data_IF_393259459487
#
_entry.id   IF_393259459487
#
_cell.length_a   1.000
_cell.length_b   1.000
_cell.length_c   1.000
_cell.angle_alpha   90.00
_cell.angle_beta   90.00
_cell.angle_gamma   90.00
#
_symmetry.space_group_name_H-M   'P 1'
#
loop_
_entity.id
_entity.type
_entity.pdbx_description
1 polymer ?
#
# COMPACT_ATOMS: atom_id res chain seq x y z
N UNK A 1 26.52 11.76 -20.40
CA UNK A 1 25.85 10.87 -21.40
C UNK A 1 25.05 10.26 -21.30
N UNK A 2 24.10 10.81 -21.69
CA UNK A 2 22.51 10.30 -21.69
C UNK A 2 21.58 10.89 -22.74
N UNK A 3 22.40 10.51 -23.89
CA UNK A 3 21.63 11.36 -25.24
C UNK A 3 21.33 9.88 -26.18
N UNK A 4 20.70 9.02 -26.24
CA UNK A 4 20.84 8.24 -27.33
C UNK A 4 19.46 7.27 -26.97
N UNK A 5 18.23 7.88 -26.08
CA UNK A 5 17.44 7.07 -25.88
C UNK A 5 15.66 7.71 -26.66
N UNK A 6 15.91 8.86 -27.47
CA UNK A 6 15.18 9.15 -28.41
C UNK A 6 15.19 9.03 -30.41
N UNK A 7 14.85 7.30 -30.38
CA UNK A 7 14.59 6.90 -31.59
C UNK A 7 13.71 7.55 -31.93
N UNK A 8 13.54 8.23 -33.10
CA UNK A 8 12.11 8.38 -33.65
C UNK A 8 11.52 7.28 -33.79
N UNK A 9 10.49 6.68 -33.24
CA UNK A 9 9.79 5.67 -33.41
C UNK A 9 8.94 5.98 -34.51
N UNK A 10 9.03 5.48 -35.84
CA UNK A 10 8.21 5.63 -36.76
C UNK A 10 7.21 4.74 -36.98
N UNK A 11 6.67 3.86 -35.28
CA UNK A 11 5.60 3.54 -35.48
C UNK A 11 4.29 4.01 -35.38
N UNK A 12 3.11 4.01 -36.28
CA UNK A 12 2.12 4.75 -36.23
C UNK A 12 1.60 4.66 -34.43
N UNK A 13 0.91 5.97 -34.43
CA UNK A 13 0.18 6.19 -32.94
C UNK A 13 -0.53 4.96 -32.89
N UNK A 14 -0.89 4.38 -31.77
CA UNK A 14 -1.95 3.24 -31.17
C UNK A 14 -3.21 4.23 -30.99
N UNK A 15 -4.57 3.77 -32.02
CA UNK A 15 -5.49 4.21 -31.91
C UNK A 15 -5.82 3.61 -30.61
N UNK A 16 -6.30 4.92 -29.55
CA UNK A 16 -7.34 4.64 -28.55
C UNK A 16 -8.84 4.62 -28.70
N UNK A 17 -9.28 3.41 -27.97
CA UNK A 17 -11.03 3.62 -28.19
C UNK A 17 -11.46 3.75 -26.87
N UNK A 18 -12.22 4.44 -27.29
CA UNK A 18 -12.84 4.84 -25.73
C UNK A 18 -13.79 3.47 -25.24
N UNK A 19 -13.87 3.28 -23.84
CA UNK A 19 -14.23 2.28 -23.30
C UNK A 19 -15.15 2.55 -22.28
N UNK A 20 -16.28 2.32 -22.44
CA UNK A 20 -17.11 3.32 -21.31
C UNK A 20 -17.58 2.16 -20.07
N UNK A 21 -17.22 2.33 -19.38
CA UNK A 21 -17.25 1.19 -18.18
C UNK A 21 -18.16 2.29 -16.92
N UNK A 22 -19.42 1.55 -17.25
CA UNK A 22 -20.61 2.20 -15.95
C UNK A 22 -20.25 1.35 -14.76
N UNK A 23 -19.68 1.76 -13.71
CA UNK A 23 -19.50 1.16 -12.74
C UNK A 23 -20.44 2.38 -11.46
N UNK A 24 -21.61 1.62 -10.62
CA UNK A 24 -22.08 2.17 -9.27
C UNK A 24 -20.91 2.01 -8.41
N UNK A 25 -20.30 1.94 -7.71
CA UNK A 25 -19.14 1.63 -7.03
C UNK A 25 -19.82 2.57 -5.43
N UNK A 26 -20.22 1.63 -4.65
CA UNK A 26 -20.71 2.52 -2.82
C UNK A 26 -19.50 1.51 -2.34
N UNK A 27 -18.65 2.37 -1.55
CA UNK A 27 -17.47 1.59 -1.29
C UNK A 27 -18.23 1.98 0.29
N UNK A 28 -17.93 1.20 1.15
CA UNK A 28 -18.17 0.85 2.53
C UNK A 28 -16.66 0.92 3.02
N UNK A 29 -16.02 1.33 3.76
CA UNK A 29 -14.75 1.47 3.88
C UNK A 29 -14.54 1.36 5.58
N UNK A 30 -13.99 0.00 6.47
CA UNK A 30 -14.01 -0.53 8.22
C UNK A 30 -12.55 0.22 8.07
N UNK A 31 -12.45 0.61 9.06
CA UNK A 31 -11.18 1.46 9.41
C UNK A 31 -10.93 0.95 10.71
N UNK A 32 -10.00 0.88 11.66
CA UNK A 32 -9.49 0.36 12.96
C UNK A 32 -10.74 1.71 14.08
N UNK A 33 -10.57 1.45 15.30
CA UNK A 33 -11.28 3.00 15.52
C UNK A 33 -9.34 3.63 16.33
N UNK A 34 -9.67 4.44 15.87
CA UNK A 34 -8.47 5.89 16.34
C UNK A 34 -9.33 6.25 17.15
N UNK A 35 -8.57 6.56 18.30
CA UNK A 35 -8.77 7.27 19.38
C UNK A 35 -8.59 8.83 19.31
N UNK A 36 -8.72 9.68 18.14
CA UNK A 36 -8.50 10.72 17.66
C UNK A 36 -8.21 10.53 15.77
N UNK A 37 -8.80 11.89 15.00
CA UNK A 37 -8.17 11.65 13.63
C UNK A 37 -6.66 12.20 14.28
N UNK A 38 -5.61 11.46 13.16
CA UNK A 38 -3.95 11.90 12.87
C UNK A 38 -3.65 13.29 12.11
N UNK A 39 -3.00 13.93 12.77
CA UNK A 39 -2.34 15.00 11.71
C UNK A 39 -1.07 14.52 11.47
N UNK A 40 -0.20 14.87 10.70
CA UNK A 40 1.30 14.40 10.13
C UNK A 40 2.28 13.99 11.16
N UNK A 41 2.59 13.22 11.20
CA UNK A 41 3.76 12.83 12.14
C UNK A 41 4.78 13.51 12.30
N UNK A 42 5.53 13.06 12.99
CA UNK A 42 6.93 13.97 13.27
C UNK A 42 7.65 13.07 11.87
N UNK A 43 7.72 11.55 11.69
CA UNK A 43 8.23 10.82 10.69
C UNK A 43 7.87 11.13 9.45
N UNK A 44 6.93 11.38 8.90
CA UNK A 44 6.04 11.86 7.82
C UNK A 44 6.99 12.65 7.04
N UNK A 45 6.86 13.89 8.36
CA UNK A 45 7.01 15.54 7.83
C UNK A 45 8.83 15.35 7.78
N UNK A 46 9.70 14.50 8.36
CA UNK A 46 11.18 14.15 8.20
C UNK A 46 10.96 13.49 6.72
N UNK A 47 10.31 12.43 6.37
CA UNK A 47 10.82 11.48 5.15
C UNK A 47 10.25 12.70 3.89
N UNK A 48 9.47 13.31 4.49
CA UNK A 48 8.88 14.57 2.97
C UNK A 48 9.85 15.71 2.63
N UNK A 49 10.28 16.16 3.83
CA UNK A 49 11.50 17.04 3.72
C UNK A 49 12.96 16.20 3.36
N UNK A 50 13.07 14.87 3.95
CA UNK A 50 14.10 14.54 3.01
C UNK A 50 14.62 14.00 1.52
N UNK A 51 12.86 13.51 1.32
CA UNK A 51 12.79 13.58 0.11
C UNK A 51 12.67 14.89 -1.31
N UNK A 52 12.38 15.59 -0.32
CA UNK A 52 12.61 16.78 -1.12
C UNK A 52 14.04 17.64 -1.42
N UNK A 53 14.61 17.65 -0.32
CA UNK A 53 15.99 17.50 -0.36
C UNK A 53 16.94 16.50 -1.12
N UNK A 54 16.34 15.32 -1.10
CA UNK A 54 17.56 14.71 -2.24
C UNK A 54 16.88 14.93 -3.99
N UNK A 55 15.76 15.55 -4.00
CA UNK A 55 15.36 16.06 -5.49
C UNK A 55 14.31 14.83 -6.10
N UNK A 56 13.67 14.60 -4.94
CA UNK A 56 12.65 13.03 -5.60
C UNK A 56 11.76 13.62 -6.37
N UNK A 57 11.10 13.41 -7.67
CA UNK A 57 9.90 13.43 -8.32
C UNK A 57 9.19 12.60 -8.77
N UNK A 58 7.99 12.81 -9.11
CA UNK A 58 7.04 12.23 -9.39
C UNK A 58 7.46 10.52 -9.85
N UNK A 59 6.87 10.06 -9.34
CA UNK A 59 7.52 8.21 -9.57
C UNK A 59 6.87 8.49 -11.13
N UNK A 60 5.86 8.82 -11.89
CA UNK A 60 5.03 8.71 -13.17
C UNK A 60 5.55 9.70 -13.83
N UNK A 61 5.52 10.82 -13.51
CA UNK A 61 5.85 12.04 -14.80
C UNK A 61 7.59 12.36 -14.60
N UNK A 62 8.28 12.31 -13.25
CA UNK A 62 9.13 12.83 -13.61
C UNK A 62 9.10 14.09 -12.89
N UNK A 63 8.16 14.84 -12.85
CA UNK A 63 7.79 16.64 -12.27
C UNK A 63 8.79 16.34 -10.82
N UNK A 64 8.83 17.73 -10.46
CA UNK A 64 10.06 18.20 -9.19
C UNK A 64 8.48 18.14 -8.37
N UNK A 65 8.99 18.38 -6.98
CA UNK A 65 7.95 18.73 -5.83
C UNK A 65 6.66 17.79 -5.64
N UNK A 66 6.83 16.80 -5.46
CA UNK A 66 5.94 15.91 -5.51
C UNK A 66 5.15 15.93 -4.28
N UNK A 67 4.00 15.61 -4.17
CA UNK A 67 3.19 15.09 -2.83
C UNK A 67 3.49 13.49 -2.42
N UNK A 68 2.98 12.94 -1.12
CA UNK A 68 3.70 11.77 -1.10
C UNK A 68 2.68 10.65 -0.64
N UNK A 69 2.22 9.73 -0.95
CA UNK A 69 1.37 8.75 -1.10
C UNK A 69 1.73 7.37 -0.52
N UNK A 70 1.28 7.16 1.04
CA UNK A 70 1.44 5.83 0.78
C UNK A 70 0.80 4.60 -0.50
N UNK A 71 1.64 3.63 -0.59
CA UNK A 71 1.66 2.91 -1.09
C UNK A 71 1.10 1.45 -0.45
N UNK A 72 1.25 0.82 0.17
CA UNK A 72 1.38 -0.75 0.76
C UNK A 72 0.74 -0.58 2.40
N UNK A 73 0.14 0.44 2.92
CA UNK A 73 0.17 0.86 4.34
C UNK A 73 -0.41 2.18 4.48
N UNK A 74 -1.95 2.04 3.99
CA UNK A 74 -2.11 3.66 5.00
C UNK A 74 -2.58 3.46 6.69
N UNK A 75 -1.48 4.75 6.87
CA UNK A 75 -1.98 5.34 8.17
C UNK A 75 -3.10 4.86 9.14
N UNK A 76 -4.24 4.95 8.73
CA UNK A 76 -5.85 4.67 8.94
C UNK A 76 -5.58 2.81 9.46
N UNK A 77 -5.01 1.96 8.62
CA UNK A 77 -4.97 0.72 9.46
C UNK A 77 -3.42 0.15 10.05
N UNK A 78 -2.59 0.90 10.27
CA UNK A 78 -1.47 0.57 10.97
C UNK A 78 -2.10 0.31 12.62
N UNK A 79 -3.00 0.19 12.94
CA UNK A 79 -3.36 -0.29 14.34
C UNK A 79 -4.12 -1.73 13.95
N UNK A 80 -4.50 -1.66 13.27
CA UNK A 80 -5.20 -3.64 12.86
C UNK A 80 -3.70 -4.57 12.16
N UNK A 81 -2.36 -3.90 11.96
CA UNK A 81 -1.48 -5.13 11.49
C UNK A 81 -0.63 -5.68 12.24
N UNK A 82 -0.53 -6.95 12.22
CA UNK A 82 0.06 -7.77 13.44
C UNK A 82 1.64 -7.21 12.85
N UNK A 83 2.05 -6.06 13.13
CA UNK A 83 3.63 -6.07 12.98
C UNK A 83 4.81 -7.26 13.43
N UNK A 84 4.38 -7.72 14.37
CA UNK A 84 5.78 -8.32 14.63
C UNK A 84 5.09 -9.76 13.99
N UNK A 85 4.34 -10.45 13.15
CA UNK A 85 4.02 -11.56 12.09
C UNK A 85 4.91 -10.70 11.28
N UNK A 86 4.71 -9.72 10.58
CA UNK A 86 5.13 -8.65 9.43
C UNK A 86 6.72 -8.41 9.47
N UNK A 87 7.37 -8.49 10.63
CA UNK A 87 8.65 -8.22 10.84
C UNK A 87 9.44 -10.00 10.78
N UNK A 88 8.64 -10.98 11.62
CA UNK A 88 9.29 -11.98 11.38
C UNK A 88 8.89 -12.74 9.84
N UNK A 89 7.69 -12.38 9.09
CA UNK A 89 8.21 -12.45 7.51
C UNK A 89 9.45 -11.94 6.69
N UNK A 90 9.35 -10.54 7.13
CA UNK A 90 10.49 -9.72 6.65
C UNK A 90 12.24 -10.27 6.74
N UNK A 91 12.24 -10.71 8.25
CA UNK A 91 13.65 -11.35 8.56
C UNK A 91 13.89 -12.46 8.07
N UNK A 92 12.79 -13.12 7.89
CA UNK A 92 12.76 -14.70 7.77
C UNK A 92 12.78 -15.83 8.84
N UNK A 93 12.17 -15.35 9.85
CA UNK A 93 11.81 -16.02 11.14
C UNK A 93 10.44 -17.03 10.43
N UNK A 94 9.80 -15.98 10.00
CA UNK A 94 8.50 -16.80 9.46
C UNK A 94 8.26 -17.43 8.37
N UNK A 95 8.20 -19.22 8.25
CA UNK A 95 8.14 -19.36 6.98
C UNK A 95 7.08 -20.06 6.46
N UNK A 96 5.72 -19.63 7.09
CA UNK A 96 4.38 -20.27 6.73
C UNK A 96 3.67 -19.16 7.27
N UNK A 97 2.57 -18.61 6.52
CA UNK A 97 1.51 -17.89 7.21
C UNK A 97 -0.24 -18.95 6.96
N UNK A 98 -0.96 -18.65 8.02
CA UNK A 98 -2.06 -19.33 8.29
C UNK A 98 -2.66 -19.12 6.81
N UNK A 99 -3.74 -20.30 6.56
CA UNK A 99 -4.88 -20.25 5.04
C UNK A 99 -5.90 -19.60 6.30
N UNK A 100 -6.64 -18.29 5.46
CA UNK A 100 -7.66 -18.22 6.44
C UNK A 100 -8.75 -18.16 5.50
N UNK A 101 -10.00 -18.66 5.99
CA UNK A 101 -11.27 -18.60 5.30
C UNK A 101 -11.47 -17.31 4.95
N UNK A 102 -11.91 -17.89 3.35
CA UNK A 102 -12.52 -15.97 2.68
C UNK A 102 -13.53 -15.61 3.11
N UNK A 103 -14.60 -16.04 4.02
CA UNK A 103 -15.79 -15.56 3.85
C UNK A 103 -15.24 -15.15 6.08
N UNK A 104 -15.25 -15.93 6.91
CA UNK A 104 -14.75 -15.50 8.31
C UNK A 104 -13.62 -14.95 8.86
N UNK A 105 -12.70 -14.85 7.57
CA UNK A 105 -11.45 -14.21 7.89
C UNK A 105 -10.20 -14.73 9.34
N UNK A 106 -10.85 -16.08 9.20
CA UNK A 106 -10.25 -16.78 10.46
C UNK A 106 -9.62 -17.81 10.00
N UNK A 107 -8.14 -18.41 10.53
CA UNK A 107 -7.43 -19.55 10.52
C UNK A 107 -8.25 -20.87 10.56
N UNK A 108 -7.90 -21.63 9.15
CA UNK A 108 -8.72 -22.77 8.95
C UNK A 108 -7.42 -24.16 9.46
N UNK A 109 -6.40 -23.85 10.30
CA UNK A 109 -5.47 -24.65 11.03
C UNK A 109 -4.81 -25.21 9.91
N UNK A 110 -4.61 -24.94 8.39
CA UNK A 110 -4.01 -24.83 7.41
C UNK A 110 -2.70 -23.67 7.36
N UNK A 111 -1.60 -24.17 6.90
CA UNK A 111 -0.54 -22.86 6.47
C UNK A 111 -0.29 -22.76 5.07
N UNK A 112 0.34 -22.06 4.42
CA UNK A 112 0.84 -22.12 3.15
C UNK A 112 2.54 -21.24 3.38
N UNK A 113 3.36 -21.37 2.30
CA UNK A 113 4.91 -20.95 2.41
C UNK A 113 4.80 -19.41 2.03
N UNK A 114 5.22 -19.07 3.22
CA UNK A 114 5.31 -17.05 3.25
C UNK A 114 5.67 -16.62 1.83
N UNK A 115 6.36 -17.13 1.15
CA UNK A 115 6.86 -16.95 -0.48
C UNK A 115 6.00 -16.72 -1.40
N UNK A 116 4.70 -17.40 -0.99
CA UNK A 116 3.62 -17.05 -1.86
C UNK A 116 2.28 -16.10 -1.82
N UNK A 117 3.02 -15.33 -0.69
CA UNK A 117 2.18 -14.44 -0.04
C UNK A 117 2.63 -13.05 -0.66
N UNK A 118 1.42 -12.07 -0.73
CA UNK A 118 1.42 -10.73 -1.45
C UNK A 118 2.21 -10.03 0.51
N UNK A 119 2.23 -10.18 1.78
CA UNK A 119 3.45 -9.54 2.61
C UNK A 119 4.39 -9.90 2.01
N UNK A 120 5.08 -10.99 1.86
CA UNK A 120 6.65 -11.56 1.11
C UNK A 120 6.63 -10.71 0.34
N UNK A 121 5.68 -10.51 -0.82
CA UNK A 121 6.71 -9.68 -1.95
C UNK A 121 6.68 -7.73 -0.97
N UNK A 122 5.52 -7.78 -0.72
CA UNK A 122 5.73 -6.08 0.07
C UNK A 122 7.28 -6.07 1.21
N UNK A 123 7.47 -6.97 1.78
CA UNK A 123 8.98 -7.13 2.65
C UNK A 123 10.16 -7.18 1.26
N UNK A 124 9.88 -7.82 0.40
CA UNK A 124 11.03 -7.86 -0.46
C UNK A 124 11.38 -6.62 -1.29
N UNK A 125 9.96 -6.20 -1.55
CA UNK A 125 10.40 -4.70 -2.04
C UNK A 125 10.51 -3.45 -1.19
N UNK A 126 9.90 -3.33 -0.29
CA UNK A 126 11.00 -2.29 0.61
C UNK A 126 11.85 -2.55 1.51
N UNK A 127 12.21 -3.72 1.49
CA UNK A 127 14.01 -4.03 1.85
C UNK A 127 14.67 -3.36 0.71
N UNK A 128 14.40 -3.56 -0.95
CA UNK A 128 14.88 -3.29 -1.90
C UNK A 128 14.69 -1.83 -1.78
N UNK A 129 13.99 -0.97 -1.32
CA UNK A 129 13.68 0.19 -1.06
C UNK A 129 14.50 1.11 -0.03
N UNK A 130 15.70 0.00 0.70
CA UNK A 130 16.09 0.16 1.75
C UNK A 130 15.60 0.45 3.75
N UNK A 131 14.53 -0.16 3.51
CA UNK A 131 13.83 -0.47 4.98
C UNK A 131 14.22 -1.40 5.73
N UNK A 132 15.15 -0.84 7.03
CA UNK A 132 15.76 -2.15 7.81
C UNK A 132 14.81 -3.02 9.01
N UNK A 133 14.19 -4.08 7.78
CA UNK A 133 13.25 -4.90 8.69
C UNK A 133 13.68 -5.17 10.41
N UNK A 134 15.22 -5.58 10.02
CA UNK A 134 15.73 -6.55 11.66
C UNK A 134 15.71 -4.57 12.92
N UNK A 135 16.02 -3.32 12.25
CA UNK A 135 16.35 -2.24 13.27
C UNK A 135 14.65 -2.24 13.63
N UNK A 136 13.55 -2.60 12.89
CA UNK A 136 12.19 -2.24 12.94
C UNK A 136 11.58 -2.52 14.40
N UNK A 137 10.89 -1.42 14.65
CA UNK A 137 10.09 -1.96 16.18
C UNK A 137 8.87 -2.13 15.83
N UNK A 138 7.90 -3.40 15.93
CA UNK A 138 6.47 -3.31 16.12
C UNK A 138 5.82 -2.43 16.68
N UNK A 139 6.07 -1.27 17.82
CA UNK A 139 5.31 -1.11 18.35
C UNK A 139 5.32 0.82 18.31
N UNK A 140 6.59 0.67 16.98
CA UNK A 140 6.34 1.60 16.61
C UNK A 140 6.41 1.95 14.95
N UNK A 141 5.25 1.63 14.27
CA UNK A 141 4.62 1.51 13.02
C UNK A 141 4.31 2.50 12.20
N UNK A 142 4.85 3.80 12.82
CA UNK A 142 5.10 5.17 11.86
C UNK A 142 6.31 5.14 11.59
N UNK A 143 7.14 4.26 11.72
CA UNK A 143 8.08 4.20 11.62
C UNK A 143 8.57 3.30 10.29
N UNK A 144 7.86 2.98 9.49
CA UNK A 144 7.53 1.77 8.42
C UNK A 144 6.54 2.63 7.65
N UNK A 145 5.34 2.93 8.01
CA UNK A 145 4.10 3.56 7.57
C UNK A 145 4.57 5.03 6.70
N UNK A 146 5.25 5.29 7.53
CA UNK A 146 5.71 7.27 7.13
C UNK A 146 6.94 7.24 6.56
N UNK A 147 7.38 6.08 6.09
CA UNK A 147 8.97 5.77 5.80
C UNK A 147 9.02 6.08 4.55
N UNK A 148 10.57 6.27 3.60
CA UNK A 148 10.08 6.43 2.12
C UNK A 148 10.20 5.31 1.40
N UNK A 149 10.16 4.17 1.99
CA UNK A 149 9.89 2.74 1.53
C UNK A 149 8.65 2.28 1.54
N UNK A 150 7.69 2.78 2.27
CA UNK A 150 5.96 2.73 2.09
C UNK A 150 5.16 4.19 1.43
N UNK A 151 6.21 4.92 0.89
CA UNK A 151 6.06 5.96 0.18
C UNK A 151 6.15 6.06 -1.66
N UNK A 152 5.17 6.46 -1.89
CA UNK A 152 5.60 6.79 -3.65
C UNK A 152 5.14 8.91 -4.08
N UNK A 153 6.24 9.14 -4.37
CA UNK A 153 6.25 10.83 -4.49
C UNK A 153 5.83 10.52 -6.06
N UNK A 154 4.34 11.38 -6.22
CA UNK A 154 3.50 11.58 -6.91
C UNK A 154 3.28 12.95 -7.10
N UNK A 155 2.90 13.77 -8.60
CA UNK A 155 2.72 14.99 -9.06
C UNK A 155 0.72 14.87 -8.38
N UNK A 156 0.43 16.32 -8.28
CA UNK A 156 -1.47 16.32 -7.65
C UNK A 156 -2.05 16.05 -8.63
N UNK A 157 -1.61 15.33 -9.77
CA UNK A 157 -2.84 14.33 -10.74
C UNK A 157 -2.26 13.49 -10.72
N UNK A 158 -1.32 12.20 -10.36
CA UNK A 158 -1.81 10.80 -9.83
C UNK A 158 -2.19 10.92 -8.54
N UNK A 159 -1.93 11.86 -7.44
CA UNK A 159 -2.10 11.69 -6.18
C UNK A 159 -3.82 11.80 -5.54
N UNK A 160 -4.23 12.96 -6.27
CA UNK A 160 -5.84 13.03 -5.77
C UNK A 160 -6.63 13.99 -6.73
N UNK A 161 -6.31 13.88 -8.00
CA UNK A 161 -7.38 14.18 -9.24
C UNK A 161 -8.50 13.02 -8.65
N UNK A 162 -9.75 13.26 -8.92
CA UNK A 162 -10.88 12.41 -8.63
C UNK A 162 -10.82 11.65 -10.11
N UNK A 163 -10.20 11.47 -11.25
CA UNK A 163 -10.61 10.72 -12.70
C UNK A 163 -9.20 9.76 -12.54
N UNK A 164 -7.96 10.57 -11.99
CA UNK A 164 -6.67 10.07 -12.49
C UNK A 164 -5.91 9.63 -11.25
N UNK A 165 -6.40 10.15 -9.93
CA UNK A 165 -5.66 10.04 -8.57
C UNK A 165 -5.86 8.55 -7.98
N UNK A 166 -4.60 8.95 -7.52
CA UNK A 166 -4.52 7.03 -6.37
C UNK A 166 -5.47 7.07 -5.23
N UNK A 167 -6.16 8.23 -4.55
CA UNK A 167 -6.65 7.57 -3.88
C UNK A 167 -8.37 8.08 -4.22
N UNK A 168 -8.51 8.10 -5.59
CA UNK A 168 -10.17 7.74 -5.95
C UNK A 168 -10.09 6.10 -6.30
N UNK A 169 -8.97 5.42 -5.64
CA UNK A 169 -8.94 4.11 -5.90
C UNK A 169 -9.29 3.31 -4.74
N UNK A 170 -9.14 2.25 -4.80
CA UNK A 170 -9.91 1.36 -3.41
C UNK A 170 -8.58 0.85 -3.21
N UNK A 171 -7.03 0.93 -3.71
CA UNK A 171 -6.16 0.49 -3.85
C UNK A 171 -5.31 0.22 -2.49
N UNK A 172 -5.81 1.53 -1.65
CA UNK A 172 -5.25 1.20 0.28
C UNK A 172 -5.93 -0.19 1.02
N UNK A 173 -7.22 -0.12 0.41
CA UNK A 173 -7.95 -1.22 0.90
C UNK A 173 -7.37 -2.69 0.54
N UNK A 174 -7.20 -2.73 -0.36
CA UNK A 174 -6.96 -3.75 -1.22
C UNK A 174 -5.55 -4.20 -0.76
N UNK A 175 -4.23 -3.10 -0.30
CA UNK A 175 -3.15 -3.82 -0.17
C UNK A 175 -3.63 -3.82 1.30
N UNK A 176 -4.27 -3.77 1.72
CA UNK A 176 -4.24 -3.94 3.38
C UNK A 176 -4.58 -5.39 3.55
N UNK A 177 -5.45 -5.94 3.33
CA UNK A 177 -5.57 -7.23 2.75
C UNK A 177 -4.57 -8.31 2.89
N UNK A 178 -2.85 -7.75 2.70
CA UNK A 178 -1.74 -8.60 2.33
C UNK A 178 -1.76 -8.79 3.53
N UNK A 179 -1.57 -7.78 4.93
CA UNK A 179 -0.77 -7.92 5.77
C UNK A 179 -1.53 -8.50 6.94
N UNK A 180 -0.68 -9.59 7.73
CA UNK A 180 -1.65 -10.05 8.49
C UNK A 180 -1.94 -8.86 9.79
N UNK A 181 -3.14 -9.14 10.32
CA UNK A 181 -4.10 -8.60 11.20
C UNK A 181 -4.13 -9.29 12.54
N UNK A 182 -4.02 -8.06 13.74
CA UNK A 182 -4.49 -8.56 14.82
C UNK A 182 -6.08 -9.18 15.32
N UNK A 183 -6.01 -10.32 15.84
CA UNK A 183 -7.04 -11.19 16.23
C UNK A 183 -8.34 -9.84 16.69
N UNK A 184 -9.28 -10.39 16.48
CA UNK A 184 -10.80 -9.67 16.20
C UNK A 184 -10.95 -7.97 15.24
N UNK A 185 -9.67 -8.05 14.25
CA UNK A 185 -10.10 -7.09 13.23
C UNK A 185 -10.47 -8.42 12.37
N UNK A 186 -11.81 -7.81 11.56
CA UNK A 186 -12.23 -8.53 10.48
C UNK A 186 -12.72 -8.00 9.56
N UNK A 187 -12.18 -8.40 8.50
CA UNK A 187 -12.39 -7.39 7.22
C UNK A 187 -13.21 -8.49 6.17
N UNK A 188 -14.64 -8.89 6.02
CA UNK A 188 -15.34 -9.35 4.89
C UNK A 188 -15.65 -8.88 3.86
N UNK A 189 -15.31 -8.67 2.35
CA UNK A 189 -15.99 -8.12 1.29
C UNK A 189 -17.78 -8.44 1.39
N UNK A 190 -18.29 -7.24 1.14
CA UNK A 190 -19.97 -7.84 0.98
C UNK A 190 -20.80 -8.43 0.25
N UNK A 191 -19.85 -8.42 -0.98
CA UNK A 191 -20.09 -9.48 -2.14
C UNK A 191 -19.90 -11.04 -1.50
N UNK A 192 -18.65 -11.26 -0.60
CA UNK A 192 -18.33 -12.07 -0.09
C UNK A 192 -19.60 -13.11 1.20
N UNK A 193 -19.59 -11.57 1.55
CA UNK A 193 -20.54 -12.32 3.15
C UNK A 193 -22.06 -11.79 2.63
N UNK A 194 -22.45 -12.20 1.46
CA UNK A 194 -23.69 -12.00 0.85
C UNK A 194 -24.78 -10.93 1.70
N UNK A 195 -24.05 -10.06 2.43
CA UNK A 195 -25.08 -8.81 3.25
C UNK A 195 -25.70 -8.18 1.92
N UNK A 196 -26.95 -8.53 2.25
CA UNK A 196 -27.68 -7.35 1.41
C UNK A 196 -27.54 -5.76 2.02
N UNK A 197 -27.30 -5.33 1.50
CA UNK A 197 -26.91 -3.61 1.47
C UNK A 197 -28.67 -3.43 1.87
N UNK A 198 -28.76 -2.95 3.08
CA UNK A 198 -30.69 -2.40 3.34
C UNK A 198 -30.64 -0.79 3.00
#
# INVERSE_FOLDING_TARGET
MYGEFMKDSTAAPVEAHEHLAKATEAEVEYYPDHAAPRGESATFRHTKTAGHKAGLVCAISGQPHPEYHHVFCEWAFADAIDWTTVKGVAIGEIKELPVLDPITDQPTGKTFPVEQSLIYLICLITTARKFDWHAFDPEKPETFVDSMANMLPLDAKFHRSPTHGIHHRTAPTWSFQAFPRKAGFVFTPDEVSGAKHA
#
